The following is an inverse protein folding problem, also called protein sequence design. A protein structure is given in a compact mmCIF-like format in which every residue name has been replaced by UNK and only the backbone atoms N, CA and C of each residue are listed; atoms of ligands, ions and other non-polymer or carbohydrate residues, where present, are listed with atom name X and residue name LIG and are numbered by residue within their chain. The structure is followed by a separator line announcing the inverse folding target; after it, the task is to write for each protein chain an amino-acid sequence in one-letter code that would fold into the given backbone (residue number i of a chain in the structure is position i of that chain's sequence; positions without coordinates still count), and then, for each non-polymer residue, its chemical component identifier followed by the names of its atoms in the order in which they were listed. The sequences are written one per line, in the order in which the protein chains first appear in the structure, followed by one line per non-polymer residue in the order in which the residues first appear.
data_IF_350015538383
#
_entry.id   IF_350015538383
#
_cell.length_a   1.000
_cell.length_b   1.000
_cell.length_c   1.000
_cell.angle_alpha   90.00
_cell.angle_beta   90.00
_cell.angle_gamma   90.00
#
_symmetry.space_group_name_H-M   'P 1'
#
loop_
_entity.id
_entity.type
_entity.pdbx_description
1 polymer ?
#
# COMPACT_ATOMS: atom_id res chain seq x y z
N UNK A 1 -20.65 10.85 -4.22
CA UNK A 1 -20.01 9.85 -3.50
C UNK A 1 -18.78 9.69 -2.74
N UNK A 2 -18.26 9.42 -1.74
CA UNK A 2 -17.14 9.54 -1.03
C UNK A 2 -16.70 7.88 -1.73
N UNK A 3 -15.36 8.31 -2.54
CA UNK A 3 -14.24 7.09 -2.89
C UNK A 3 -12.99 7.48 -2.05
N UNK A 4 -13.49 5.83 -1.04
CA UNK A 4 -11.86 5.96 -0.67
C UNK A 4 -10.87 5.71 -1.85
N UNK A 5 -9.72 6.02 -1.77
CA UNK A 5 -8.52 5.61 -2.05
C UNK A 5 -7.16 5.03 -1.88
N UNK A 6 -7.22 3.64 -2.92
CA UNK A 6 -5.85 3.27 -1.76
C UNK A 6 -4.22 3.13 -3.01
N UNK A 7 -3.59 4.36 -2.57
CA UNK A 7 -2.14 4.58 -3.13
C UNK A 7 -1.35 3.61 -2.27
N UNK A 8 -0.22 2.50 -3.16
CA UNK A 8 0.69 2.16 -2.96
C UNK A 8 2.34 2.84 -3.40
N UNK A 9 3.07 3.11 -2.73
CA UNK A 9 4.49 3.53 -3.75
C UNK A 9 5.33 3.03 -2.51
N UNK A 10 6.64 2.98 -3.84
CA UNK A 10 8.03 3.02 -3.45
C UNK A 10 8.96 3.75 -3.70
N UNK A 11 9.15 4.43 -2.32
CA UNK A 11 10.19 5.74 -2.77
C UNK A 11 12.01 5.08 -2.65
N UNK A 12 12.56 5.61 -3.60
CA UNK A 12 13.65 5.56 -4.37
C UNK A 12 14.96 6.16 -3.02
N UNK A 13 15.86 5.45 -2.91
CA UNK A 13 16.96 5.87 -1.92
C UNK A 13 17.34 7.45 -2.49
N UNK A 14 17.75 7.43 -4.13
CA UNK A 14 17.96 8.39 -4.77
C UNK A 14 17.36 8.53 -5.75
N UNK A 15 17.20 9.53 -6.68
CA UNK A 15 16.85 9.41 -7.77
C UNK A 15 17.90 8.69 -9.18
N UNK A 16 18.56 8.25 -8.79
CA UNK A 16 19.31 7.52 -9.78
C UNK A 16 19.59 5.60 -9.09
N UNK A 17 18.86 5.26 -8.21
CA UNK A 17 18.89 4.51 -7.83
C UNK A 17 17.93 3.17 -7.79
N UNK A 18 17.16 3.61 -8.50
CA UNK A 18 15.94 2.99 -9.27
C UNK A 18 16.90 1.87 -10.68
N UNK A 19 17.01 0.69 -10.18
CA UNK A 19 17.30 -0.02 -11.62
C UNK A 19 16.10 -0.42 -12.31
N UNK A 20 16.25 -0.71 -13.20
CA UNK A 20 15.31 -0.68 -14.42
C UNK A 20 14.40 -2.26 -14.03
N UNK A 21 15.18 -3.02 -13.38
CA UNK A 21 14.54 -4.42 -12.78
C UNK A 21 13.35 -4.22 -11.31
N UNK A 22 13.42 -2.79 -10.51
CA UNK A 22 13.19 -2.48 -9.53
C UNK A 22 11.41 -1.83 -9.23
N UNK A 23 11.16 -1.38 -10.96
CA UNK A 23 10.08 -0.36 -11.62
C UNK A 23 9.47 -1.21 -12.75
N UNK A 24 8.42 -1.76 -12.57
CA UNK A 24 7.58 -2.21 -14.14
C UNK A 24 6.87 -0.66 -14.81
N UNK A 25 7.29 -0.03 -15.42
CA UNK A 25 6.34 1.05 -16.09
C UNK A 25 5.34 0.50 -15.80
N UNK A 26 4.68 1.92 -14.76
CA UNK A 26 2.90 1.22 -14.71
C UNK A 26 2.21 2.36 -15.77
N UNK A 27 2.94 2.59 -16.91
CA UNK A 27 2.03 3.05 -17.91
C UNK A 27 2.59 1.97 -19.19
N UNK A 28 3.13 1.08 -19.11
CA UNK A 28 3.34 0.57 -20.74
C UNK A 28 2.14 -0.33 -20.56
N UNK A 29 1.44 -0.48 -21.60
CA UNK A 29 0.52 -1.64 -22.18
C UNK A 29 1.53 -2.99 -22.64
N UNK A 30 2.82 -2.87 -22.61
CA UNK A 30 3.64 -4.17 -22.38
C UNK A 30 4.47 -4.69 -21.29
N UNK A 31 4.01 -5.25 -20.36
CA UNK A 31 5.18 -5.94 -19.10
C UNK A 31 6.33 -6.68 -19.80
N UNK A 32 6.95 -6.17 -20.67
CA UNK A 32 8.24 -6.51 -21.07
C UNK A 32 9.10 -5.76 -20.27
N UNK A 33 10.21 -6.60 -19.63
CA UNK A 33 11.51 -5.38 -19.82
C UNK A 33 12.02 -4.72 -20.62
N UNK A 34 11.68 -3.61 -20.73
CA UNK A 34 12.00 -2.41 -21.35
C UNK A 34 13.19 -2.12 -21.43
N UNK A 35 13.74 -2.33 -22.45
CA UNK A 35 15.31 -2.46 -23.04
C UNK A 35 15.63 -0.77 -23.27
N UNK A 36 15.95 -0.01 -22.42
CA UNK A 36 16.90 0.95 -22.47
C UNK A 36 16.18 2.27 -22.22
N UNK A 37 16.69 3.18 -21.68
CA UNK A 37 16.42 4.79 -21.79
C UNK A 37 15.07 4.93 -21.29
N UNK A 38 14.67 4.84 -20.00
CA UNK A 38 13.88 5.12 -19.14
C UNK A 38 14.21 6.22 -18.02
N UNK A 39 14.19 7.33 -18.13
CA UNK A 39 14.56 8.41 -16.44
C UNK A 39 14.50 7.70 -15.36
N UNK A 40 15.68 7.29 -14.51
CA UNK A 40 15.34 6.64 -13.52
C UNK A 40 14.57 7.68 -12.02
N UNK A 41 13.77 8.38 -12.11
CA UNK A 41 13.13 8.99 -11.80
C UNK A 41 11.90 8.55 -11.81
N UNK A 42 11.54 7.46 -12.38
CA UNK A 42 10.12 6.44 -12.02
C UNK A 42 10.08 5.81 -11.28
N UNK A 43 9.11 6.62 -10.25
CA UNK A 43 8.35 6.11 -8.92
C UNK A 43 7.41 4.98 -9.11
N UNK A 44 7.65 3.79 -8.84
CA UNK A 44 6.49 2.94 -8.72
C UNK A 44 5.23 3.10 -7.77
N UNK A 45 4.07 3.90 -8.80
CA UNK A 45 2.67 4.31 -8.48
C UNK A 45 2.18 3.57 -8.56
N UNK A 46 1.40 3.14 -7.38
CA UNK A 46 0.13 2.38 -8.01
C UNK A 46 -1.35 2.99 -7.06
N UNK A 47 -2.16 2.71 -7.89
CA UNK A 47 -3.49 3.17 -7.72
C UNK A 47 -3.98 1.69 -7.35
N UNK A 48 -5.03 1.25 -6.51
CA UNK A 48 -5.05 -0.04 -6.17
C UNK A 48 -6.70 0.29 -6.03
N UNK A 49 -7.85 -0.78 -6.84
CA UNK A 49 -8.80 -1.13 -6.90
C UNK A 49 -9.30 -1.85 -5.62
N UNK A 50 -9.15 -1.20 -5.11
CA UNK A 50 -9.50 -1.55 -3.48
C UNK A 50 -11.45 -2.00 -3.34
N UNK A 51 -11.55 -3.23 -3.08
CA UNK A 51 -13.11 -3.23 -2.84
C UNK A 51 -12.90 -2.95 -0.96
N UNK A 52 -11.73 -2.96 -0.41
CA UNK A 52 -11.84 -3.56 1.07
C UNK A 52 -10.62 -3.18 1.66
N UNK A 53 -10.45 -2.53 2.78
CA UNK A 53 -9.28 -1.64 3.76
C UNK A 53 -9.78 -1.90 5.21
N UNK A 54 -8.74 -3.01 5.53
CA UNK A 54 -9.07 -2.83 7.25
C UNK A 54 -7.86 -2.85 7.85
N UNK A 55 -7.69 -2.38 8.77
CA UNK A 55 -6.39 -1.79 9.85
C UNK A 55 -6.74 -2.57 11.24
N UNK A 56 -6.18 -3.64 11.91
CA UNK A 56 -5.85 -4.00 12.74
C UNK A 56 -5.31 -3.48 13.76
N UNK A 57 -4.96 -3.36 15.04
CA UNK A 57 -3.91 -2.94 15.90
C UNK A 57 -4.13 -3.93 17.19
N UNK A 58 -3.07 -4.29 17.37
CA UNK A 58 -2.84 -5.66 18.38
C UNK A 58 -1.83 -4.96 19.63
N UNK A 59 -2.13 -4.93 20.81
CA UNK A 59 -1.41 -4.59 22.22
C UNK A 59 -1.79 -5.88 23.02
N UNK A 60 -0.76 -6.25 23.39
CA UNK A 60 -0.02 -7.05 24.32
C UNK A 60 0.03 -6.57 25.87
N UNK A 61 -1.10 -5.98 26.43
CA UNK A 61 -0.94 -6.13 28.01
C UNK A 61 -0.19 -7.19 28.66
N UNK A 62 0.59 -6.38 29.70
CA UNK A 62 1.10 -7.99 30.36
C UNK A 62 0.11 -7.56 31.75
N UNK A 63 -0.02 -8.94 32.19
CA UNK A 63 -0.43 -8.76 33.77
C UNK A 63 0.33 -9.53 34.87
N UNK A 64 0.66 -9.24 35.92
CA UNK A 64 1.54 -9.68 37.00
C UNK A 64 0.35 -9.68 38.02
N UNK A 65 -0.12 -11.30 38.50
CA UNK A 65 -0.55 -12.16 39.36
C UNK A 65 0.20 -11.64 40.88
N UNK A 66 -0.06 -10.92 41.86
CA UNK A 66 0.51 -11.22 43.53
C UNK A 66 -0.52 -11.56 43.87
N UNK A 67 0.06 -12.64 44.83
CA UNK A 67 -0.97 -13.55 45.96
C UNK A 67 -1.52 -12.32 46.44
N UNK A 68 -2.66 -12.54 47.16
CA UNK A 68 -3.78 -12.12 48.18
C UNK A 68 -4.05 -9.98 47.93
N UNK A 69 -3.60 -10.33 46.06
CA UNK A 69 -3.60 -9.07 45.88
C UNK A 69 -4.50 -8.57 44.40
N UNK A 70 -5.03 -7.74 43.98
CA UNK A 70 -5.86 -7.45 42.73
C UNK A 70 -4.69 -7.45 41.94
N UNK A 71 -4.97 -8.06 40.97
CA UNK A 71 -3.87 -7.84 39.33
C UNK A 71 -3.38 -6.68 39.16
N UNK A 72 -1.85 -6.50 38.77
CA UNK A 72 -1.39 -5.50 38.22
C UNK A 72 -0.98 -5.17 36.65
N UNK A 73 -1.97 -4.45 36.54
CA UNK A 73 -1.46 -4.67 34.80
C UNK A 73 0.15 -3.39 34.17
N UNK A 74 0.64 -4.34 33.43
CA UNK A 74 1.82 -3.06 32.94
C UNK A 74 1.29 -3.19 31.37
N UNK A 75 1.28 -1.78 30.63
CA UNK A 75 1.17 -1.91 29.39
C UNK A 75 2.52 -1.12 28.94
N UNK A 76 3.58 -1.75 28.06
CA UNK A 76 4.39 -1.42 27.52
C UNK A 76 4.30 -0.79 26.45
N UNK A 77 3.17 0.00 26.27
CA UNK A 77 2.81 0.73 24.88
C UNK A 77 3.30 0.00 23.63
N UNK A 78 3.50 -1.20 23.43
CA UNK A 78 4.44 -1.35 21.99
C UNK A 78 3.03 -2.27 21.17
N UNK A 79 2.37 -1.02 20.08
CA UNK A 79 1.11 -1.88 19.27
C UNK A 79 1.67 -2.02 18.21
N UNK A 80 1.29 -3.43 17.08
CA UNK A 80 1.76 -3.76 15.96
C UNK A 80 0.63 -3.79 15.41
N UNK A 81 0.70 -2.46 14.37
CA UNK A 81 -0.58 -2.25 13.39
C UNK A 81 -0.51 -3.45 12.33
N UNK A 82 -1.43 -3.63 11.93
CA UNK A 82 -1.36 -4.70 10.44
C UNK A 82 -2.29 -4.16 9.69
N UNK A 83 -2.12 -3.72 8.04
CA UNK A 83 -3.47 -3.18 7.16
C UNK A 83 -2.92 -4.67 6.28
N UNK A 84 -4.95 -4.93 6.08
CA UNK A 84 -5.27 -5.62 4.47
C UNK A 84 -6.01 -4.68 3.67
N UNK A 85 -5.60 -5.37 2.52
CA UNK A 85 -6.19 -4.82 1.40
C UNK A 85 -6.74 -5.25 0.05
N UNK A 86 -8.28 -5.43 0.17
CA UNK A 86 -8.42 -6.76 -1.16
C UNK A 86 -9.12 -5.93 -2.18
N UNK A 87 -8.99 -6.88 -3.33
CA UNK A 87 -9.54 -5.50 -4.16
C UNK A 87 -9.21 -6.49 -5.81
N UNK A 88 -9.84 -5.68 -7.15
CA UNK A 88 -9.57 -6.29 -8.29
C UNK A 88 -8.30 -5.71 -8.94
N UNK A 89 -7.26 -6.89 -9.88
CA UNK A 89 -6.45 -6.37 -10.79
C UNK A 89 -6.62 -6.56 -12.44
N UNK A 90 -6.70 -6.26 -13.27
CA UNK A 90 -6.49 -6.24 -14.36
C UNK A 90 -5.17 -7.30 -14.77
N UNK A 91 -5.72 -8.20 -16.26
CA UNK A 91 -4.57 -9.17 -16.42
C UNK A 91 -3.99 -8.09 -17.70
N UNK A 92 -4.56 -6.99 -18.35
CA UNK A 92 -4.00 -6.00 -19.15
C UNK A 92 -3.83 -4.73 -18.43
N UNK A 93 -3.26 -4.05 -19.01
CA UNK A 93 -3.12 -2.52 -18.72
C UNK A 93 -4.32 -1.89 -19.18
N UNK A 94 -5.28 -1.34 -18.50
CA UNK A 94 -6.08 -0.57 -19.40
C UNK A 94 -5.32 1.15 -19.42
N UNK A 95 -3.88 1.41 -18.90
CA UNK A 95 -3.40 3.01 -19.05
C UNK A 95 -4.51 3.73 -18.28
N UNK A 96 -4.98 3.48 -17.57
CA UNK A 96 -5.94 4.37 -16.44
C UNK A 96 -5.38 4.63 -15.39
N UNK A 97 -5.09 5.92 -14.79
CA UNK A 97 -4.53 6.68 -13.70
C UNK A 97 -5.32 7.61 -12.88
N UNK A 98 -5.03 7.68 -12.40
CA UNK A 98 -5.48 8.39 -10.90
C UNK A 98 -4.40 9.71 -10.53
N UNK A 99 -5.04 11.03 -10.04
CA UNK A 99 -3.88 12.12 -9.51
C UNK A 99 -4.11 12.44 -8.25
N UNK A 100 -3.03 11.98 -7.57
CA UNK A 100 -3.24 12.82 -6.11
C UNK A 100 -3.53 13.71 -6.16
N UNK A 101 -4.94 14.00 -5.20
CA UNK A 101 -5.59 15.51 -5.21
C UNK A 101 -4.43 16.90 -4.50
N UNK A 102 -4.32 16.22 -3.16
CA UNK A 102 -2.93 17.51 -3.32
C UNK A 102 -1.55 17.24 -3.62
N UNK A 103 -0.64 16.54 -4.08
CA UNK A 103 0.49 16.77 -4.48
C UNK A 103 0.50 16.62 -6.15
N UNK A 104 -0.41 16.39 -6.56
CA UNK A 104 -0.38 16.16 -8.09
C UNK A 104 0.04 15.21 -8.94
N UNK A 105 0.30 14.04 -8.06
CA UNK A 105 1.13 12.82 -8.11
C UNK A 105 0.64 11.69 -9.07
N UNK A 106 0.84 11.57 -10.23
CA UNK A 106 0.24 10.53 -10.77
C UNK A 106 0.39 9.04 -10.51
N UNK A 107 -0.78 8.07 -10.36
CA UNK A 107 -0.60 6.39 -9.86
C UNK A 107 -1.69 6.13 -10.80
N UNK A 108 -0.75 4.81 -11.30
CA UNK A 108 -1.74 4.01 -12.52
C UNK A 108 -2.37 2.75 -11.54
N UNK A 109 -3.08 2.29 -12.44
CA UNK A 109 -4.08 0.57 -11.71
C UNK A 109 -2.98 -0.29 -12.51
N UNK A 110 -2.43 -0.87 -11.38
CA UNK A 110 -1.87 -1.95 -11.82
C UNK A 110 -2.09 -2.76 -12.52
N UNK A 111 -1.49 -3.97 -13.42
CA UNK A 111 -1.71 -5.00 -14.07
C UNK A 111 -1.58 -6.46 -13.01
N UNK A 112 -2.01 -7.91 -13.08
CA UNK A 112 -1.33 -8.70 -11.79
C UNK A 112 0.26 -8.86 -11.69
N UNK A 113 0.45 -8.42 -13.11
CA UNK A 113 1.68 -9.01 -13.48
C UNK A 113 3.07 -8.08 -12.70
N UNK A 114 2.60 -6.54 -12.74
CA UNK A 114 2.96 -5.58 -12.44
C UNK A 114 2.75 -5.69 -10.54
N UNK A 115 1.95 -5.80 -10.49
CA UNK A 115 1.54 -6.26 -8.89
C UNK A 115 2.29 -7.26 -7.83
N UNK A 116 2.29 -8.21 -8.61
CA UNK A 116 3.25 -9.68 -8.54
C UNK A 116 4.27 -9.27 -8.18
N UNK A 117 5.14 -8.48 -9.51
CA UNK A 117 6.56 -8.14 -9.60
C UNK A 117 7.26 -7.48 -8.07
N UNK A 118 6.37 -6.40 -8.01
CA UNK A 118 6.18 -5.62 -6.77
C UNK A 118 6.46 -6.29 -5.20
N UNK A 119 5.16 -7.17 -5.31
CA UNK A 119 5.39 -7.81 -3.66
C UNK A 119 6.65 -8.89 -4.16
N UNK A 120 7.15 -9.15 -4.92
CA UNK A 120 8.62 -10.00 -4.74
C UNK A 120 9.83 -9.63 -4.97
N UNK A 121 9.56 -7.81 -5.78
CA UNK A 121 10.86 -7.12 -5.10
C UNK A 121 10.91 -6.22 -4.21
N UNK A 122 9.77 -5.77 -3.67
CA UNK A 122 9.83 -4.60 -2.74
C UNK A 122 10.04 -5.20 -1.25
N UNK A 123 11.43 -4.84 -1.00
CA UNK A 123 12.04 -5.53 0.19
C UNK A 123 12.00 -3.71 0.84
N UNK A 124 11.41 -4.07 2.28
CA UNK A 124 11.80 -2.78 3.40
C UNK A 124 13.29 -2.68 3.18
N UNK A 125 13.77 -1.31 2.93
CA UNK A 125 14.96 -0.87 3.34
C UNK A 125 14.61 0.70 3.64
N UNK A 126 15.54 0.97 4.69
CA UNK A 126 15.82 1.67 5.45
C UNK A 126 16.02 3.11 4.22
N UNK A 127 15.57 4.13 3.58
CA UNK A 127 15.99 5.08 2.65
C UNK A 127 14.92 4.68 1.14
N UNK A 128 14.22 3.80 1.53
CA UNK A 128 13.39 2.89 0.27
C UNK A 128 11.74 2.03 0.61
N UNK A 129 11.82 3.50 1.58
CA UNK A 129 10.32 2.75 2.15
C UNK A 129 9.27 2.72 1.24
N UNK A 130 8.39 1.97 1.67
CA UNK A 130 7.44 1.50 1.18
C UNK A 130 5.76 2.15 1.65
N UNK A 131 5.15 3.15 1.35
CA UNK A 131 3.76 3.81 1.41
C UNK A 131 2.70 3.24 1.15
N UNK A 132 1.64 3.15 1.98
CA UNK A 132 -0.05 3.53 1.64
C UNK A 132 -0.21 4.29 2.02
N UNK A 133 -0.79 4.70 1.44
CA UNK A 133 -1.56 5.72 1.04
C UNK A 133 -3.29 5.83 1.54
N UNK A 134 -3.89 5.78 2.17
CA UNK A 134 -5.33 5.84 2.34
C UNK A 134 -5.89 7.21 2.31
N UNK A 135 -6.42 7.51 1.13
CA UNK A 135 -7.40 9.05 0.60
C UNK A 135 -9.09 8.25 1.13
N UNK A 136 -9.56 9.37 1.99
CA UNK A 136 -10.92 9.84 2.04
C UNK A 136 -11.33 10.88 1.97
N UNK A 137 -12.06 11.05 0.90
CA UNK A 137 -12.57 12.33 0.34
C UNK A 137 -14.23 12.57 1.03
N UNK A 138 -14.27 13.63 0.96
CA UNK A 138 -15.66 14.64 1.75
C UNK A 138 -16.00 14.81 0.79
N UNK A 139 -17.53 15.67 0.27
CA UNK A 139 -17.45 16.55 -0.46
C UNK A 139 -16.97 17.72 -0.74
N UNK A 140 -16.38 18.24 1.04
CA UNK A 140 -15.60 19.58 0.93
C UNK A 140 -14.15 19.64 1.14
N UNK A 141 -13.48 17.92 1.30
CA UNK A 141 -11.69 18.21 1.37
C UNK A 141 -11.61 16.69 1.26
N UNK A 142 -10.79 16.09 0.58
CA UNK A 142 -10.13 15.18 0.98
C UNK A 142 -9.05 15.34 2.21
N UNK A 143 -9.23 14.11 3.00
CA UNK A 143 -8.28 14.08 4.30
C UNK A 143 -7.51 12.78 3.72
N UNK A 144 -6.33 12.04 4.68
CA UNK A 144 -5.30 11.22 3.84
C UNK A 144 -4.30 10.33 5.36
N UNK A 145 -4.36 9.16 5.24
CA UNK A 145 -3.57 8.55 6.41
C UNK A 145 -2.58 7.86 5.24
N UNK A 146 -0.89 8.47 5.17
CA UNK A 146 0.20 7.43 5.21
C UNK A 146 0.66 6.09 5.90
N UNK A 147 0.50 5.79 5.63
CA UNK A 147 1.27 4.46 6.65
C UNK A 147 2.85 3.53 5.43
N UNK A 148 3.90 3.80 6.72
CA UNK A 148 5.23 2.75 6.19
C UNK A 148 4.99 1.22 6.01
N UNK A 149 4.73 1.02 5.43
CA UNK A 149 4.45 -0.82 5.19
C UNK A 149 5.79 -1.42 4.49
N UNK A 150 5.31 -2.93 5.03
CA UNK A 150 5.94 -4.10 4.62
C UNK A 150 5.02 -5.10 4.34
N UNK A 151 5.54 -5.59 2.88
CA UNK A 151 4.10 -6.40 2.73
C UNK A 151 4.69 -7.80 2.74
N UNK A 152 3.62 -8.06 4.30
CA UNK A 152 4.12 -9.44 4.02
C UNK A 152 3.65 -10.85 3.60
N UNK A 153 1.93 -10.40 3.12
CA UNK A 153 1.83 -11.44 1.98
C UNK A 153 0.56 -11.12 1.10
N UNK A 154 1.01 -10.96 -0.42
CA UNK A 154 0.02 -10.93 -1.49
C UNK A 154 -0.45 -12.54 -1.83
N UNK A 155 -1.77 -12.39 -2.39
CA UNK A 155 -2.94 -13.61 -2.41
C UNK A 155 -3.48 -13.05 -4.01
N UNK A 156 -3.23 -13.97 -5.14
CA UNK A 156 -3.96 -13.68 -6.16
C UNK A 156 -4.94 -14.57 -6.75
N UNK A 157 -6.23 -14.59 -6.75
CA UNK A 157 -7.18 -15.23 -7.09
C UNK A 157 -7.78 -15.34 -8.69
N UNK A 158 -8.28 -16.47 -9.26
CA UNK A 158 -8.78 -15.68 -10.63
C UNK A 158 -10.13 -16.05 -10.43
N UNK A 159 -10.94 -14.52 -10.32
CA UNK A 159 -12.53 -14.43 -10.29
C UNK A 159 -13.04 -15.33 -11.48
N UNK A 160 -14.31 -16.77 -10.90
CA UNK A 160 -14.74 -17.13 -12.04
C UNK A 160 -15.68 -16.15 -12.33
N UNK A 161 -15.84 -15.23 -12.09
CA UNK A 161 -17.05 -14.17 -12.60
C UNK A 161 -16.92 -13.39 -13.62
N UNK A 162 -15.31 -12.86 -13.82
CA UNK A 162 -14.43 -12.34 -14.89
C UNK A 162 -13.14 -13.04 -14.83
N UNK A 163 -12.88 -13.46 -16.23
CA UNK A 163 -11.89 -14.04 -16.34
C UNK A 163 -10.52 -12.86 -16.63
N UNK A 164 -10.85 -11.45 -16.51
CA UNK A 164 -10.03 -10.39 -17.51
C UNK A 164 -9.58 -10.01 -15.94
N UNK A 165 -10.40 -10.53 -14.78
CA UNK A 165 -10.15 -10.12 -13.57
C UNK A 165 -9.32 -10.66 -12.91
N UNK A 166 -8.31 -10.36 -11.57
CA UNK A 166 -7.77 -11.11 -10.68
C UNK A 166 -7.93 -10.26 -9.12
N UNK A 167 -9.03 -11.34 -8.12
CA UNK A 167 -9.06 -10.54 -7.02
C UNK A 167 -7.32 -10.93 -6.27
N UNK A 168 -7.20 -9.83 -5.84
CA UNK A 168 -5.75 -9.51 -4.83
C UNK A 168 -6.45 -9.57 -3.27
N UNK A 169 -5.61 -9.83 -2.11
CA UNK A 169 -5.45 -9.49 -1.10
C UNK A 169 -4.23 -9.60 -0.65
N UNK A 170 -3.94 -8.62 -0.04
CA UNK A 170 -2.46 -8.16 0.50
C UNK A 170 -2.48 -7.81 1.71
N UNK A 171 -1.61 -8.14 2.62
CA UNK A 171 -1.28 -7.92 4.18
C UNK A 171 0.08 -7.41 3.77
N UNK A 172 -0.38 -6.05 5.15
CA UNK A 172 1.28 -5.83 5.40
C UNK A 172 1.04 -5.50 6.70
N UNK A 173 2.16 -5.24 7.15
CA UNK A 173 2.84 -4.55 8.88
C UNK A 173 3.13 -3.51 8.48
N UNK A 174 2.82 -2.70 9.84
CA UNK A 174 2.73 -1.26 9.23
C UNK A 174 3.31 -0.51 10.29
N UNK A 175 3.72 1.32 10.07
CA UNK A 175 4.11 1.55 11.30
C UNK A 175 2.98 2.86 11.56
N UNK A 176 2.72 3.21 12.59
CA UNK A 176 1.56 4.80 12.90
C UNK A 176 2.00 5.79 11.68
N UNK A 177 0.25 5.99 11.41
CA UNK A 177 0.38 7.20 10.67
C UNK A 177 1.54 8.05 10.56
N UNK A 178 1.92 8.91 9.60
CA UNK A 178 2.87 9.57 9.17
C UNK A 178 2.25 10.70 8.45
N UNK A 179 0.51 10.69 8.01
CA UNK A 179 0.34 12.01 7.41
C UNK A 179 0.83 13.24 8.13
N UNK A 180 0.13 14.33 7.14
CA UNK A 180 1.05 15.83 7.48
C UNK A 180 -0.96 16.42 7.85
N UNK A 181 -1.67 15.57 6.74
CA UNK A 181 -3.40 15.45 7.37
C UNK A 181 -3.74 14.63 7.84
N UNK A 182 -3.31 13.76 8.85
CA UNK A 182 -4.09 12.43 9.41
C UNK A 182 -6.01 12.83 9.01
N UNK A 183 -6.59 11.65 8.95
CA UNK A 183 -8.19 11.72 9.04
C UNK A 183 -8.16 12.20 10.66
N UNK A 184 -8.82 13.02 11.12
CA UNK A 184 -9.06 13.62 12.28
C UNK A 184 -10.50 12.59 12.40
N UNK A 185 -10.05 11.04 13.04
CA UNK A 185 -11.46 10.67 13.46
C UNK A 185 -11.83 11.26 14.70
N UNK A 186 -13.25 11.92 14.40
CA UNK A 186 -14.10 12.40 14.91
C UNK A 186 -15.77 11.30 15.34
#
# INVERSE_FOLDING_TARGET
MARSLVLLERTPENEGALTYIDVVDPSSADPGIASGGGDNSTRARYALRANGVALKTFRTPLQVGIPSNSPILFDIGSYRPTLSISGFVEVESSGDFMTHPEDGTTYYYPTMFQLQHAVTQWNYLKGQEMTVTIIHTNVQSATYDKYNVAIQTCNFNMSSLDQRRWSFDMAFVCTRPVGVRPSQNV
#
